data_IF_005288326265
#
_entry.id   IF_005288326265
#
_cell.length_a   1.000
_cell.length_b   1.000
_cell.length_c   1.000
_cell.angle_alpha   90.00
_cell.angle_beta   90.00
_cell.angle_gamma   90.00
#
_symmetry.space_group_name_H-M   'P 1'
#
loop_
_entity.id
_entity.type
_entity.pdbx_description
1 polymer ?
#
# COMPACT_ATOMS: atom_id res chain seq x y z
N UNK A 1 14.23 1.62 -15.85
CA UNK A 1 14.89 3.29 -15.23
C UNK A 1 13.27 4.07 -15.16
N UNK A 2 12.53 4.02 -13.97
CA UNK A 2 11.46 4.69 -13.58
C UNK A 2 11.83 5.61 -12.61
N UNK A 3 10.96 6.82 -12.59
CA UNK A 3 11.26 8.01 -11.31
C UNK A 3 10.38 7.58 -10.58
N UNK A 4 10.22 7.48 -8.92
CA UNK A 4 9.04 7.89 -8.69
C UNK A 4 9.36 9.10 -7.31
N UNK A 5 8.20 9.71 -7.14
CA UNK A 5 8.16 10.48 -6.04
C UNK A 5 7.47 9.88 -4.34
N UNK A 6 8.59 9.63 -3.86
CA UNK A 6 7.73 9.43 -1.97
C UNK A 6 7.59 10.60 -1.21
N UNK A 7 6.37 10.67 -0.90
CA UNK A 7 6.01 11.36 0.76
C UNK A 7 5.81 11.02 1.74
N UNK A 8 7.03 11.11 2.28
CA UNK A 8 7.28 10.60 3.75
C UNK A 8 8.92 9.93 4.10
N UNK A 9 9.63 10.80 4.43
CA UNK A 9 11.02 10.16 4.73
C UNK A 9 11.25 8.94 6.27
N UNK A 10 10.19 8.74 6.59
CA UNK A 10 10.24 7.91 7.49
C UNK A 10 10.09 5.89 7.56
N UNK A 11 10.03 4.95 8.68
CA UNK A 11 10.35 3.99 8.34
C UNK A 11 9.49 3.32 6.97
N UNK A 12 8.04 4.09 7.33
CA UNK A 12 7.67 3.02 5.77
C UNK A 12 7.99 3.53 4.68
N UNK A 13 8.46 4.72 4.32
CA UNK A 13 9.44 5.40 3.35
C UNK A 13 10.34 4.56 2.90
N UNK A 14 11.11 4.12 3.53
CA UNK A 14 11.96 3.31 3.47
C UNK A 14 12.14 1.73 3.09
N UNK A 15 11.00 1.65 3.77
CA UNK A 15 10.17 0.20 3.03
C UNK A 15 9.93 0.21 1.17
N UNK A 16 9.68 1.28 1.23
CA UNK A 16 8.73 1.94 0.10
C UNK A 16 9.86 1.61 -0.81
N UNK A 17 10.70 2.84 -0.93
CA UNK A 17 12.30 2.82 -1.41
C UNK A 17 12.74 1.72 -1.46
N UNK A 18 13.23 0.59 -1.02
CA UNK A 18 13.73 -0.79 -1.11
C UNK A 18 12.97 -1.34 -1.63
N UNK A 19 11.56 -1.52 -1.74
CA UNK A 19 10.29 -2.35 -2.40
C UNK A 19 10.72 -1.60 -3.77
N UNK A 20 10.95 -0.36 -4.41
CA UNK A 20 11.27 0.31 -5.47
C UNK A 20 12.17 -0.47 -6.35
N UNK A 21 13.51 -0.36 -5.52
CA UNK A 21 14.44 -0.81 -6.18
C UNK A 21 14.66 -2.36 -6.41
N UNK A 22 13.91 -2.90 -5.95
CA UNK A 22 13.57 -4.20 -6.33
C UNK A 22 12.64 -5.31 -7.43
N UNK A 23 11.93 -3.99 -7.60
CA UNK A 23 11.65 -3.43 -8.81
C UNK A 23 12.40 -3.40 -10.24
N UNK A 24 13.42 -2.78 -10.03
CA UNK A 24 14.30 -2.73 -10.91
C UNK A 24 15.18 -1.55 -10.07
N UNK A 25 16.69 -1.91 -10.08
CA UNK A 25 17.66 -1.40 -9.23
C UNK A 25 18.48 0.08 -10.03
N UNK A 26 17.64 -0.08 -11.21
CA UNK A 26 17.93 1.32 -11.88
C UNK A 26 16.52 2.59 -11.93
N UNK A 27 15.62 1.95 -11.33
CA UNK A 27 14.60 3.01 -10.65
C UNK A 27 15.07 4.38 -9.61
N UNK A 28 14.99 5.15 -10.33
CA UNK A 28 15.15 6.91 -9.30
C UNK A 28 14.13 7.19 -8.18
N UNK A 29 14.79 7.53 -6.56
CA UNK A 29 13.22 7.78 -5.95
C UNK A 29 14.29 9.30 -5.34
N UNK A 30 13.18 10.28 -5.41
CA UNK A 30 12.97 11.00 -4.50
C UNK A 30 12.40 11.61 -3.99
N UNK A 31 11.94 12.59 -2.39
CA UNK A 31 11.54 12.16 -1.32
C UNK A 31 10.82 13.78 -0.65
N UNK A 32 9.48 13.54 -1.38
CA UNK A 32 9.09 15.15 -0.09
C UNK A 32 9.07 14.57 1.40
N UNK A 33 8.97 15.96 2.14
CA UNK A 33 9.25 15.61 3.61
C UNK A 33 8.91 17.03 4.23
N UNK A 34 7.89 17.40 5.07
CA UNK A 34 7.49 18.68 5.48
C UNK A 34 8.71 19.06 5.89
N UNK A 35 9.64 18.84 6.67
CA UNK A 35 10.34 18.95 7.51
C UNK A 35 12.02 19.43 6.44
N UNK A 36 12.56 18.74 5.05
CA UNK A 36 13.68 18.85 4.43
C UNK A 36 13.38 19.42 3.12
N UNK A 37 11.70 18.90 2.35
CA UNK A 37 11.66 18.64 1.02
C UNK A 37 10.46 19.05 0.92
N UNK A 38 9.72 20.42 1.12
CA UNK A 38 8.05 20.21 1.33
C UNK A 38 7.45 19.84 0.34
N UNK A 39 6.20 19.29 0.39
CA UNK A 39 5.42 18.75 -1.05
C UNK A 39 5.59 20.28 -2.37
N UNK A 40 5.47 20.13 -3.38
CA UNK A 40 5.32 21.18 -4.30
C UNK A 40 4.62 20.09 -5.70
N UNK A 41 3.36 20.93 -5.81
CA UNK A 41 2.38 19.74 -7.02
C UNK A 41 3.25 20.53 -8.38
N UNK A 42 3.85 21.31 -8.38
CA UNK A 42 4.74 21.75 -9.50
C UNK A 42 5.81 20.68 -9.54
N UNK A 43 6.19 20.64 -8.86
CA UNK A 43 7.71 19.51 -8.86
C UNK A 43 7.41 18.11 -9.85
N UNK A 44 7.84 18.47 -10.95
CA UNK A 44 7.53 16.88 -11.96
C UNK A 44 6.57 16.19 -11.70
N UNK A 45 5.28 17.02 -12.49
CA UNK A 45 3.94 16.98 -12.12
C UNK A 45 3.33 14.94 -12.60
N UNK A 46 4.52 14.97 -13.77
CA UNK A 46 3.81 13.86 -14.20
C UNK A 46 4.79 12.38 -13.84
N UNK A 47 5.62 12.68 -12.67
CA UNK A 47 5.96 11.86 -11.74
C UNK A 47 5.41 10.86 -10.96
N UNK A 48 4.72 9.98 -11.23
CA UNK A 48 3.82 9.05 -9.79
C UNK A 48 4.33 9.36 -8.31
N UNK A 49 3.41 9.38 -7.38
CA UNK A 49 3.97 9.70 -6.08
C UNK A 49 3.17 8.66 -5.41
N UNK A 50 4.14 7.75 -4.12
CA UNK A 50 3.44 6.93 -3.00
C UNK A 50 3.26 7.49 -1.97
N UNK A 51 2.64 7.44 -0.95
CA UNK A 51 2.66 7.84 0.21
C UNK A 51 3.04 7.02 1.28
N UNK A 52 4.48 7.23 1.87
CA UNK A 52 5.34 6.02 2.70
C UNK A 52 5.17 6.39 4.16
N UNK A 53 3.81 6.85 4.59
CA UNK A 53 3.54 7.22 5.88
C UNK A 53 2.85 5.80 6.46
N UNK A 54 2.92 5.30 7.41
CA UNK A 54 2.21 4.35 7.50
C UNK A 54 0.98 4.39 8.87
N UNK A 55 1.01 5.95 9.24
CA UNK A 55 -0.35 6.16 10.30
C UNK A 55 -1.65 6.55 9.15
N UNK A 56 -2.88 5.91 9.53
CA UNK A 56 -3.93 5.70 8.12
C UNK A 56 -4.38 7.20 8.09
N UNK A 57 -4.57 7.76 9.10
CA UNK A 57 -5.54 9.08 9.01
C UNK A 57 -4.22 10.45 8.17
N UNK A 58 -3.00 9.95 8.60
CA UNK A 58 -2.08 11.22 8.22
C UNK A 58 -1.98 10.36 6.61
N UNK A 59 -1.76 9.58 6.34
CA UNK A 59 -2.05 9.16 5.04
C UNK A 59 -3.62 9.62 3.87
N UNK A 60 -4.61 9.54 4.68
CA UNK A 60 -5.22 9.77 4.62
C UNK A 60 -6.03 11.20 4.03
N UNK A 61 -4.87 12.08 5.04
CA UNK A 61 -5.31 13.58 5.17
C UNK A 61 -4.28 14.16 3.95
N UNK A 62 -3.11 13.42 3.58
CA UNK A 62 -1.95 13.81 2.65
C UNK A 62 -2.94 13.71 0.94
N UNK A 63 -3.19 12.14 0.84
CA UNK A 63 -3.89 12.11 -0.68
C UNK A 63 -4.87 13.38 -0.91
N UNK A 64 -5.19 13.67 0.09
CA UNK A 64 -6.74 14.77 0.14
C UNK A 64 -5.92 16.23 -0.95
N UNK A 65 -4.36 16.37 -0.34
CA UNK A 65 -3.67 17.46 -0.65
C UNK A 65 -2.72 17.21 -1.87
N UNK A 66 -2.65 16.34 -2.07
CA UNK A 66 -1.59 15.55 -3.02
C UNK A 66 -2.54 15.73 -4.62
N UNK A 67 -1.69 16.73 -5.63
CA UNK A 67 -1.84 16.50 -6.57
C UNK A 67 -1.67 15.70 -7.91
N UNK A 68 -0.53 15.04 -7.75
CA UNK A 68 0.03 13.88 -8.61
C UNK A 68 -0.73 12.73 -8.62
N UNK A 69 -0.60 11.91 -9.92
CA UNK A 69 -1.01 10.74 -9.72
C UNK A 69 -0.59 9.58 -8.88
N UNK A 70 -1.13 8.75 -8.46
CA UNK A 70 -0.35 7.78 -7.34
C UNK A 70 0.04 6.58 -8.06
N UNK A 71 1.34 6.30 -7.79
CA UNK A 71 1.92 4.51 -7.88
C UNK A 71 1.29 3.56 -7.09
N UNK A 72 0.63 2.40 -7.66
CA UNK A 72 0.97 1.02 -7.01
C UNK A 72 1.94 0.44 -7.04
N UNK A 73 2.70 -0.28 -5.71
CA UNK A 73 4.08 -1.01 -5.59
C UNK A 73 3.50 -2.03 -4.98
N UNK A 74 3.63 -3.11 -6.20
CA UNK A 74 3.72 -4.25 -5.67
C UNK A 74 4.79 -4.93 -5.24
N UNK A 75 6.03 -5.69 -4.49
CA UNK A 75 6.77 -6.16 -4.17
C UNK A 75 7.12 -7.66 -5.20
N UNK A 76 8.06 -7.75 -6.28
CA UNK A 76 8.49 -8.73 -7.05
C UNK A 76 8.05 -10.33 -6.41
N UNK A 77 8.60 -10.37 -5.25
CA UNK A 77 8.09 -11.59 -4.42
C UNK A 77 6.36 -11.98 -4.08
N UNK A 78 5.75 -10.90 -3.87
CA UNK A 78 4.60 -10.93 -3.46
C UNK A 78 3.73 -11.46 -4.63
N UNK A 79 2.61 -12.82 -4.45
CA UNK A 79 1.60 -13.12 -5.38
C UNK A 79 0.28 -13.09 -5.25
N UNK A 80 -0.17 -12.04 -6.51
CA UNK A 80 -1.35 -11.57 -6.61
C UNK A 80 -2.09 -12.35 -7.64
N UNK A 81 -3.18 -12.64 -7.46
CA UNK A 81 -4.48 -13.23 -8.02
C UNK A 81 -4.44 -12.46 -9.59
N UNK A 82 -4.32 -13.45 -10.87
CA UNK A 82 -4.71 -12.29 -12.10
C UNK A 82 -6.23 -11.46 -11.68
N UNK A 83 -7.35 -12.13 -11.30
CA UNK A 83 -8.53 -12.11 -11.07
C UNK A 83 -8.95 -10.84 -9.98
N UNK A 84 -7.78 -10.88 -8.78
CA UNK A 84 -7.73 -9.76 -8.19
C UNK A 84 -7.51 -8.04 -8.72
N UNK A 85 -7.87 -7.52 -7.76
CA UNK A 85 -8.15 -5.83 -7.73
C UNK A 85 -7.11 -5.45 -6.37
N UNK A 86 -6.58 -4.71 -7.22
CA UNK A 86 -5.86 -3.39 -5.83
C UNK A 86 -5.71 -2.05 -6.79
N UNK A 87 -6.53 -1.42 -5.88
CA UNK A 87 -6.29 0.14 -6.10
C UNK A 87 -5.11 0.72 -5.96
N UNK A 88 -5.39 2.03 -6.65
CA UNK A 88 -4.28 2.98 -7.10
C UNK A 88 -3.53 3.31 -5.34
N UNK A 89 -2.29 4.11 -5.25
CA UNK A 89 -1.38 4.51 -4.17
C UNK A 89 -1.31 3.17 -3.22
N UNK A 90 -1.60 1.86 -3.23
CA UNK A 90 -1.45 0.72 -2.36
C UNK A 90 -0.20 0.47 -2.98
N UNK A 91 0.43 -0.08 -1.40
CA UNK A 91 1.87 -1.07 -1.70
C UNK A 91 1.43 -2.44 -0.82
N UNK A 92 2.07 -3.47 -2.06
CA UNK A 92 1.77 -4.98 -1.48
C UNK A 92 3.53 -5.18 -1.10
N UNK A 93 4.16 -5.74 0.43
CA UNK A 93 5.22 -5.72 0.27
C UNK A 93 5.63 -7.69 0.11
N UNK A 94 7.16 -7.89 0.57
CA UNK A 94 7.30 -8.83 0.47
C UNK A 94 6.73 -10.28 0.79
N UNK A 95 6.50 -11.23 -0.28
CA UNK A 95 6.06 -12.36 0.20
C UNK A 95 4.45 -12.42 0.70
N UNK A 96 3.23 -10.86 0.69
CA UNK A 96 1.97 -10.76 0.51
C UNK A 96 1.59 -11.78 -0.68
N UNK A 97 0.21 -12.34 -0.72
CA UNK A 97 -0.15 -13.54 -1.06
C UNK A 97 -1.87 -13.11 -1.17
N UNK A 98 -2.36 -12.46 -2.30
CA UNK A 98 -3.58 -11.77 -1.96
C UNK A 98 -4.03 -12.80 -3.93
N UNK A 99 -5.40 -13.47 -2.98
CA UNK A 99 -5.95 -15.03 -3.69
C UNK A 99 -6.87 -14.20 -4.92
N UNK A 100 -7.55 -15.30 -5.21
CA UNK A 100 -8.59 -14.68 -6.32
C UNK A 100 -9.86 -14.24 -5.89
N UNK A 101 -9.81 -13.26 -6.22
CA UNK A 101 -11.09 -12.37 -7.00
C UNK A 101 -11.33 -11.37 -5.53
N UNK A 102 -10.03 -11.26 -4.91
CA UNK A 102 -9.74 -10.57 -3.58
C UNK A 102 -9.71 -9.17 -4.26
N UNK A 103 -10.51 -7.98 -3.59
CA UNK A 103 -10.42 -7.05 -3.51
C UNK A 103 -9.29 -6.20 -2.53
N UNK A 104 -8.53 -4.99 -3.32
CA UNK A 104 -7.85 -4.54 -2.07
C UNK A 104 -8.24 -2.56 -2.97
N UNK A 105 -8.56 -1.90 -1.25
CA UNK A 105 -9.04 -0.55 -1.73
C UNK A 105 -7.55 0.43 -2.23
N UNK A 106 -7.71 1.57 -2.09
CA UNK A 106 -6.85 2.64 -2.47
C UNK A 106 -5.98 2.44 -1.23
N UNK A 107 -4.68 3.11 -1.39
CA UNK A 107 -3.93 3.46 -0.43
C UNK A 107 -3.64 2.71 0.84
N UNK A 108 -3.68 1.32 0.80
CA UNK A 108 -3.35 0.47 1.82
C UNK A 108 -2.26 0.06 1.71
N UNK A 109 -2.25 -0.81 2.74
CA UNK A 109 -0.35 -1.44 3.22
C UNK A 109 -0.68 -2.30 2.86
N UNK A 110 -0.53 -3.62 2.23
CA UNK A 110 -0.74 -5.18 2.79
C UNK A 110 0.70 -5.14 2.64
N UNK A 111 1.37 -5.48 4.20
CA UNK A 111 2.66 -5.68 4.63
C UNK A 111 3.00 -7.20 4.67
N UNK A 112 4.34 -7.04 4.56
CA UNK A 112 5.04 -8.56 4.49
C UNK A 112 4.51 -9.83 4.66
N UNK A 113 4.68 -11.14 4.51
CA UNK A 113 3.86 -11.97 4.56
C UNK A 113 2.71 -12.25 4.76
N UNK A 114 1.66 -11.32 4.72
CA UNK A 114 -0.16 -11.02 4.89
C UNK A 114 -1.01 -11.80 3.82
N UNK A 115 -1.65 -12.61 4.19
CA UNK A 115 -2.15 -13.15 3.38
C UNK A 115 -3.79 -13.08 3.33
N UNK A 116 -4.46 -12.86 2.13
CA UNK A 116 -5.92 -11.94 2.02
C UNK A 116 -6.47 -13.20 1.11
N UNK A 117 -7.42 -13.76 1.91
CA UNK A 117 -7.70 -14.64 0.93
C UNK A 117 -9.05 -14.37 0.06
N UNK A 118 -9.19 -15.54 -1.18
CA UNK A 118 -10.44 -15.67 -2.20
C UNK A 118 -11.33 -14.59 -1.96
N UNK A 119 -12.12 -14.00 -2.37
CA UNK A 119 -13.51 -12.97 -2.02
C UNK A 119 -13.49 -12.00 -0.76
N UNK A 120 -11.93 -12.57 -0.41
CA UNK A 120 -12.16 -11.38 0.48
C UNK A 120 -11.93 -9.09 -0.19
N UNK A 121 -12.52 -8.50 1.12
CA UNK A 121 -12.12 -7.43 0.73
C UNK A 121 -11.64 -6.52 1.67
N UNK A 122 -10.83 -5.81 1.20
CA UNK A 122 -10.00 -4.74 2.02
C UNK A 122 -10.48 -3.28 1.85
N UNK A 123 -10.93 -2.65 1.87
CA UNK A 123 -11.70 -1.35 2.05
C UNK A 123 -10.23 -0.15 1.75
N UNK A 124 -10.45 0.88 1.49
CA UNK A 124 -9.76 2.16 1.42
C UNK A 124 -8.45 2.30 2.87
N UNK A 125 -7.20 2.88 2.47
CA UNK A 125 -7.04 3.16 4.02
C UNK A 125 -6.36 2.31 5.08
N UNK A 126 -7.05 0.90 4.83
CA UNK A 126 -6.67 0.13 5.31
C UNK A 126 -4.72 -0.16 5.31
N UNK A 127 -4.37 -0.60 6.82
CA UNK A 127 -3.14 -1.07 7.10
C UNK A 127 -3.05 -2.47 7.67
N UNK A 128 -2.34 -3.08 7.28
CA UNK A 128 -2.20 -4.63 7.71
C UNK A 128 -0.57 -5.11 8.38
N UNK A 129 -0.29 -5.04 9.17
CA UNK A 129 0.83 -5.37 9.64
C UNK A 129 1.39 -6.74 8.96
N UNK A 130 2.74 -7.41 9.83
CA UNK A 130 3.22 -8.42 9.30
C UNK A 130 2.33 -9.64 9.48
N UNK A 131 2.17 -10.68 8.76
CA UNK A 131 1.30 -12.19 8.82
C UNK A 131 0.28 -11.84 9.10
N UNK A 132 -0.76 -10.89 8.86
CA UNK A 132 -2.00 -10.63 9.02
C UNK A 132 -2.59 -11.73 8.31
N UNK A 133 -3.93 -12.34 8.69
CA UNK A 133 -4.46 -13.18 7.67
C UNK A 133 -6.21 -12.83 7.61
N UNK A 134 -6.49 -12.65 6.35
CA UNK A 134 -7.95 -12.15 6.13
C UNK A 134 -8.60 -13.37 5.26
N UNK A 135 -9.78 -13.82 6.04
CA UNK A 135 -10.18 -15.16 5.41
C UNK A 135 -11.01 -14.67 4.38
N UNK A 136 -11.42 -15.99 3.27
CA UNK A 136 -12.06 -15.51 2.40
C UNK A 136 -13.46 -15.15 2.71
N UNK A 137 -13.96 -14.03 1.98
CA UNK A 137 -15.38 -13.17 1.97
C UNK A 137 -15.39 -12.59 3.29
N UNK A 138 -14.33 -12.54 3.88
CA UNK A 138 -14.15 -11.44 5.10
C UNK A 138 -14.41 -10.16 4.33
N UNK A 139 -14.63 -9.01 5.26
CA UNK A 139 -14.40 -7.22 4.98
C UNK A 139 -13.55 -6.37 6.06
N UNK A 140 -12.66 -5.89 5.97
CA UNK A 140 -12.10 -4.89 6.60
C UNK A 140 -12.30 -3.51 6.23
N UNK A 141 -12.98 -2.79 6.78
CA UNK A 141 -13.76 -1.41 6.43
C UNK A 141 -12.46 -0.80 7.02
N UNK A 142 -13.10 0.65 6.00
CA UNK A 142 -11.63 1.70 5.64
C UNK A 142 -11.12 2.12 6.87
N UNK A 143 -9.93 2.22 6.52
CA UNK A 143 -9.23 2.77 7.66
C UNK A 143 -8.13 2.28 8.92
N UNK A 144 -9.23 1.04 8.67
CA UNK A 144 -8.81 -0.01 10.20
C UNK A 144 -7.16 -0.35 10.10
N UNK A 145 -6.54 -0.92 10.79
CA UNK A 145 -5.36 -1.35 11.48
C UNK A 145 -5.29 -2.76 11.94
N UNK A 146 -4.83 -3.90 11.15
CA UNK A 146 -4.98 -5.47 11.77
C UNK A 146 -3.29 -5.36 12.44
N UNK A 147 -3.30 -5.77 13.35
CA UNK A 147 -2.33 -6.09 14.50
C UNK A 147 -1.08 -7.19 13.54
N UNK A 148 0.14 -7.33 14.07
CA UNK A 148 1.00 -8.01 13.47
C UNK A 148 0.90 -9.96 13.75
N UNK A 149 0.15 -10.79 12.44
CA UNK A 149 -0.37 -12.21 12.75
C UNK A 149 -2.05 -12.24 13.03
N UNK A 150 -2.33 -11.12 13.45
CA UNK A 150 -4.23 -10.92 13.59
C UNK A 150 -4.74 -11.30 12.19
N UNK A 151 -5.53 -12.69 13.04
CA UNK A 151 -6.46 -13.37 11.82
C UNK A 151 -7.95 -12.85 12.28
N UNK A 152 -8.56 -12.44 11.12
CA UNK A 152 -10.16 -12.12 10.51
C UNK A 152 -10.89 -12.78 9.71
N UNK A 153 -11.76 -13.34 10.72
CA UNK A 153 -12.70 -14.20 10.07
C UNK A 153 -14.03 -13.64 9.42
N UNK A 154 -14.63 -14.41 7.96
CA UNK A 154 -15.06 -13.67 7.84
C UNK A 154 -16.70 -13.73 8.76
N UNK A 155 -17.21 -12.54 9.41
CA UNK A 155 -18.40 -12.49 10.23
C UNK A 155 -19.52 -13.59 9.22
N UNK A 156 -20.00 -13.86 10.23
CA UNK A 156 -21.30 -14.74 10.26
C UNK A 156 -22.40 -14.34 10.09
N UNK A 157 -23.27 -13.44 9.47
CA UNK A 157 -24.37 -12.84 9.55
C UNK A 157 -25.48 -13.82 9.45
N UNK A 158 -25.44 -14.37 11.07
CA UNK A 158 -27.09 -14.87 11.18
C UNK A 158 -27.95 -13.90 11.24
#
# INVERSE_FOLDING_TARGET
MKKYLIYGKGGHGKVVEDTIYQLDNDNNVEYFDDASNPYSENYEKEVELIIGIGNNEVRKRIVGEVKHSFATIIHPTAYVAPSAEIGEGTVVLANAVIQADAKIGKHCIINANVTVDHDAIVEDYVCTYPAAYVAGFARITEGQTLKPGQVVWKSEVF
#
